data_IF_691865759810
#
_entry.id   IF_691865759810
#
_cell.length_a   1.000
_cell.length_b   1.000
_cell.length_c   1.000
_cell.angle_alpha   90.00
_cell.angle_beta   90.00
_cell.angle_gamma   90.00
#
_symmetry.space_group_name_H-M   'P 1'
#
loop_
_entity.id
_entity.type
_entity.pdbx_description
1 polymer ?
#
# COMPACT_ATOMS: atom_id res chain seq x y z
N UNK A 1 -19.30 -4.39 -10.67
CA UNK A 1 -18.79 -6.03 -10.62
C UNK A 1 -17.97 -6.35 -9.39
N UNK A 2 -18.34 -7.36 -8.62
CA UNK A 2 -18.40 -7.81 -7.43
C UNK A 2 -16.88 -8.07 -7.09
N UNK A 3 -16.21 -8.37 -8.03
CA UNK A 3 -14.81 -8.35 -7.39
C UNK A 3 -14.28 -6.77 -7.26
N UNK A 4 -14.50 -5.96 -8.57
CA UNK A 4 -14.26 -5.00 -8.55
C UNK A 4 -14.25 -3.98 -6.86
N UNK A 5 -15.22 -4.15 -6.74
CA UNK A 5 -15.91 -3.70 -5.19
C UNK A 5 -15.11 -4.17 -3.92
N UNK A 6 -15.07 -5.91 -4.11
CA UNK A 6 -14.38 -6.35 -2.79
C UNK A 6 -12.42 -5.59 -3.60
N UNK A 7 -12.25 -5.47 -3.92
CA UNK A 7 -10.63 -5.41 -4.43
C UNK A 7 -11.15 -3.86 -3.72
N UNK A 8 -11.84 -2.67 -3.80
CA UNK A 8 -11.44 -1.25 -3.38
C UNK A 8 -12.10 -1.72 -1.94
N UNK A 9 -12.72 -2.81 -1.35
CA UNK A 9 -12.47 -2.47 -0.04
C UNK A 9 -11.28 -3.09 0.54
N UNK A 10 -10.94 -4.22 0.30
CA UNK A 10 -9.50 -4.34 0.36
C UNK A 10 -7.98 -3.50 0.18
N UNK A 11 -8.47 -2.54 -0.54
CA UNK A 11 -7.56 -1.37 -0.58
C UNK A 11 -7.81 -0.18 0.84
N UNK A 12 -8.88 -0.28 0.72
CA UNK A 12 -9.74 1.05 2.22
C UNK A 12 -8.93 0.45 3.48
N UNK A 13 -9.49 -1.22 3.43
CA UNK A 13 -8.97 -2.18 4.68
C UNK A 13 -7.37 -1.46 5.43
N UNK A 14 -6.68 -2.44 4.40
CA UNK A 14 -5.51 -1.95 4.20
C UNK A 14 -4.70 -0.78 4.31
N UNK A 15 -5.28 0.72 3.71
CA UNK A 15 -5.37 2.03 4.13
C UNK A 15 -5.22 2.54 5.61
N UNK A 16 -6.36 1.55 6.41
CA UNK A 16 -6.82 1.99 7.41
C UNK A 16 -6.08 1.53 8.62
N UNK A 17 -4.88 0.07 8.06
CA UNK A 17 -4.02 -0.37 8.77
C UNK A 17 -2.65 0.34 8.21
N UNK A 18 -2.56 1.21 7.50
CA UNK A 18 -1.47 1.68 7.34
C UNK A 18 -1.54 2.81 8.27
N UNK A 19 -2.87 3.84 8.12
CA UNK A 19 -2.43 4.83 9.03
C UNK A 19 -2.38 4.70 10.74
N UNK A 20 -2.76 3.30 11.06
CA UNK A 20 -2.77 2.76 12.06
C UNK A 20 -1.01 2.77 12.88
N UNK A 21 -0.46 2.31 11.52
CA UNK A 21 0.95 2.12 11.84
C UNK A 21 1.31 3.70 11.83
N UNK A 22 1.59 4.22 10.88
CA UNK A 22 1.94 5.68 10.85
C UNK A 22 1.42 6.23 11.84
N UNK A 23 0.73 6.06 12.56
CA UNK A 23 0.50 7.28 13.79
C UNK A 23 1.18 6.52 15.02
N UNK A 24 1.35 5.38 15.48
CA UNK A 24 2.29 5.28 16.04
C UNK A 24 4.12 5.75 15.73
N UNK A 25 4.24 6.71 15.22
CA UNK A 25 5.59 7.36 14.56
C UNK A 25 6.53 6.33 14.36
N UNK A 26 7.68 6.90 13.33
CA UNK A 26 8.69 6.51 12.59
C UNK A 26 9.35 5.51 13.92
N UNK A 27 9.59 6.33 14.79
CA UNK A 27 10.80 5.36 15.86
C UNK A 27 10.35 4.54 16.10
N UNK A 28 8.98 4.07 16.56
CA UNK A 28 7.72 2.69 16.86
C UNK A 28 8.09 2.27 15.56
N UNK A 29 8.24 2.68 14.23
CA UNK A 29 8.16 1.54 13.04
C UNK A 29 9.38 0.96 13.07
N UNK A 30 10.50 1.92 13.24
CA UNK A 30 11.97 1.40 13.04
C UNK A 30 12.48 0.22 14.14
N UNK A 31 11.66 -0.06 15.38
CA UNK A 31 11.85 -0.62 16.23
C UNK A 31 11.11 -1.80 16.34
N UNK A 32 10.16 -1.58 15.51
CA UNK A 32 9.06 -3.22 15.70
C UNK A 32 9.02 -4.09 14.24
N UNK A 33 10.01 -5.28 14.49
CA UNK A 33 9.83 -6.11 13.29
C UNK A 33 8.49 -6.13 12.50
N UNK A 34 7.38 -6.28 13.65
CA UNK A 34 5.99 -6.65 13.39
C UNK A 34 5.48 -5.72 12.01
N UNK A 35 5.85 -4.10 13.12
CA UNK A 35 4.98 -3.26 12.00
C UNK A 35 5.35 -3.68 10.85
N UNK A 36 7.16 -3.74 10.39
CA UNK A 36 7.40 -3.65 9.12
C UNK A 36 7.58 -4.30 8.48
N UNK A 37 6.84 -6.02 8.76
CA UNK A 37 6.10 -7.31 8.13
C UNK A 37 4.87 -6.63 7.69
N UNK A 38 4.12 -5.91 8.57
CA UNK A 38 2.71 -5.77 8.19
C UNK A 38 2.42 -4.50 7.09
N UNK A 39 3.64 -3.81 7.18
CA UNK A 39 3.59 -2.49 6.15
C UNK A 39 3.79 -3.16 5.23
N UNK A 40 5.14 -4.05 4.89
CA UNK A 40 5.19 -4.87 3.53
C UNK A 40 4.04 -5.76 2.89
N UNK A 41 3.28 -6.08 3.80
CA UNK A 41 2.09 -6.91 3.54
C UNK A 41 0.97 -6.11 2.90
N UNK A 42 0.74 -4.75 3.88
CA UNK A 42 0.01 -3.75 3.47
C UNK A 42 0.34 -3.23 1.50
N UNK A 43 1.55 -2.93 1.65
CA UNK A 43 2.01 -2.34 0.38
C UNK A 43 1.64 -3.59 -0.37
N UNK A 44 1.88 -4.78 -0.68
CA UNK A 44 2.00 -5.78 -1.28
C UNK A 44 0.09 -6.12 -1.63
N UNK A 45 -0.42 -5.87 -0.99
CA UNK A 45 -2.03 -6.29 -1.05
C UNK A 45 -2.37 -4.87 -1.68
N UNK A 46 -2.05 -3.95 -1.52
CA UNK A 46 -2.64 -3.04 -2.25
C UNK A 46 -2.46 -2.39 -3.65
N UNK A 47 -1.06 -2.96 -4.18
CA UNK A 47 -0.42 -3.34 -5.20
C UNK A 47 -1.16 -4.72 -6.20
N UNK A 48 -1.44 -5.49 -5.39
CA UNK A 48 -1.93 -6.92 -6.21
C UNK A 48 -3.24 -6.72 -6.51
N UNK A 49 -4.07 -6.09 -5.46
CA UNK A 49 -5.57 -5.40 -5.56
C UNK A 49 -5.67 -4.32 -6.55
N UNK A 50 -4.92 -3.39 -6.89
CA UNK A 50 -4.72 -1.94 -7.73
C UNK A 50 -4.39 -2.98 -9.31
N UNK A 51 -3.90 -4.11 -9.16
CA UNK A 51 -3.07 -4.27 -10.17
C UNK A 51 -4.47 -5.07 -11.43
N UNK A 52 -5.41 -5.73 -10.23
CA UNK A 52 -6.37 -6.66 -10.72
C UNK A 52 -7.52 -6.15 -11.05
N UNK A 53 -7.74 -4.71 -10.77
CA UNK A 53 -8.76 -4.10 -10.79
C UNK A 53 -9.00 -3.74 -12.44
N UNK A 54 -10.78 -3.83 -12.96
CA UNK A 54 -10.77 -3.81 -14.79
C UNK A 54 -10.52 -2.22 -14.94
N UNK A 55 -10.60 -2.50 -16.51
CA UNK A 55 -10.06 -0.88 -16.77
C UNK A 55 -11.41 0.09 -16.48
N UNK A 56 -12.34 -1.03 -16.61
CA UNK A 56 -13.70 0.49 -16.42
C UNK A 56 -13.54 0.77 -14.88
N UNK A 57 -13.33 0.12 -13.93
CA UNK A 57 -12.96 0.96 -12.49
C UNK A 57 -12.01 1.75 -12.67
N UNK A 58 -11.05 1.43 -13.07
CA UNK A 58 -9.67 2.31 -12.81
C UNK A 58 -9.85 3.51 -13.68
N UNK A 59 -10.28 3.23 -15.05
CA UNK A 59 -10.61 4.79 -16.24
C UNK A 59 -12.18 5.79 -15.25
N UNK A 60 -12.83 4.67 -14.47
CA UNK A 60 -13.78 5.85 -13.53
C UNK A 60 -13.04 6.12 -12.58
N UNK A 61 -12.34 6.55 -12.17
CA UNK A 61 -11.17 7.18 -10.83
C UNK A 61 -10.09 7.26 -11.55
N UNK A 62 -10.00 8.70 -12.45
CA UNK A 62 -8.82 8.73 -13.20
C UNK A 62 -7.84 9.38 -12.46
N UNK A 63 -8.30 10.02 -11.57
CA UNK A 63 -7.23 11.05 -9.86
C UNK A 63 -6.21 10.35 -9.19
N UNK A 64 -7.03 8.84 -9.50
CA UNK A 64 -5.69 7.84 -8.17
C UNK A 64 -5.00 7.59 -9.28
N UNK A 65 -3.40 7.25 -8.88
CA UNK A 65 -2.38 6.91 -10.08
C UNK A 65 -2.08 5.24 -9.70
N UNK A 66 -3.21 4.42 -10.31
CA UNK A 66 -2.98 2.99 -10.54
C UNK A 66 -2.01 3.16 -10.69
N UNK A 67 -1.30 3.00 -12.02
CA UNK A 67 -0.39 2.29 -12.18
C UNK A 67 1.42 2.39 -11.38
N UNK A 68 1.09 3.54 -10.48
CA UNK A 68 2.44 4.37 -9.77
C UNK A 68 2.37 3.06 -8.89
N UNK A 69 0.54 3.24 -7.89
CA UNK A 69 0.21 1.67 -6.57
C UNK A 69 0.30 0.61 -6.84
N UNK A 70 0.33 -0.15 -8.56
CA UNK A 70 0.60 -1.55 -8.90
C UNK A 70 2.39 -1.84 -8.71
N UNK A 71 2.61 -0.52 -8.96
CA UNK A 71 4.39 -0.40 -9.08
C UNK A 71 5.10 -0.53 -7.29
N UNK A 72 3.92 0.14 -6.55
CA UNK A 72 4.91 -0.13 -5.22
C UNK A 72 5.61 -1.11 -4.68
N UNK A 73 4.59 -1.90 -5.18
CA UNK A 73 5.39 -3.31 -4.38
C UNK A 73 6.76 -4.10 -5.24
N UNK A 74 6.80 -3.35 -6.28
CA UNK A 74 8.14 -3.80 -6.85
C UNK A 74 9.19 -2.86 -6.06
N UNK A 75 9.28 -1.67 -6.06
CA UNK A 75 9.53 -0.95 -5.35
C UNK A 75 10.72 -1.30 -3.78
N UNK A 76 9.53 -1.65 -3.26
CA UNK A 76 9.44 -2.20 -1.83
C UNK A 76 9.75 -3.96 -1.26
N UNK A 77 9.42 -4.86 -2.20
CA UNK A 77 9.49 -5.75 -2.07
C UNK A 77 10.93 -6.57 -2.72
N UNK A 78 11.16 -6.18 -3.94
CA UNK A 78 11.80 -6.65 -4.95
C UNK A 78 13.73 -6.23 -4.83
N UNK A 79 13.80 -5.47 -3.89
CA UNK A 79 15.01 -5.29 -3.82
C UNK A 79 15.39 -5.32 -2.03
N UNK A 80 15.29 -6.92 -2.25
CA UNK A 80 15.23 -8.08 -0.62
C UNK A 80 16.75 -8.21 -1.31
N UNK A 81 17.66 -8.64 0.01
CA UNK A 81 17.07 -8.79 1.03
C UNK A 81 17.31 -7.23 1.89
N UNK A 82 17.70 -6.05 1.74
CA UNK A 82 17.49 -4.65 1.88
C UNK A 82 16.14 -4.08 1.61
N UNK A 83 15.42 -4.14 2.39
CA UNK A 83 14.24 -3.26 2.51
C UNK A 83 14.26 -1.73 2.55
N UNK A 84 14.12 -0.90 1.63
CA UNK A 84 14.81 0.12 2.27
C UNK A 84 13.36 0.87 3.33
N UNK A 85 14.13 1.18 4.14
CA UNK A 85 12.79 1.19 5.84
C UNK A 85 12.23 2.79 5.08
N UNK A 86 12.50 3.61 4.77
CA UNK A 86 12.75 5.33 4.29
C UNK A 86 11.62 5.12 3.39
N UNK A 87 11.26 4.55 1.72
CA UNK A 87 10.94 4.69 1.29
C UNK A 87 9.57 3.49 1.61
N UNK A 88 9.93 2.38 2.65
CA UNK A 88 8.64 1.72 2.45
C UNK A 88 7.63 2.94 4.21
N UNK A 89 8.22 3.12 4.82
CA UNK A 89 7.86 4.35 5.54
C UNK A 89 7.19 5.36 4.89
N UNK A 90 7.90 6.17 3.82
CA UNK A 90 7.00 7.27 3.13
C UNK A 90 5.77 7.04 2.37
N UNK A 91 5.55 5.46 2.03
CA UNK A 91 4.60 5.04 1.54
C UNK A 91 3.34 4.86 2.14
N UNK A 92 4.00 4.42 3.54
CA UNK A 92 2.82 4.50 4.44
C UNK A 92 2.45 5.76 4.77
N UNK A 93 2.74 6.32 5.34
CA UNK A 93 2.57 7.63 6.23
C UNK A 93 2.52 8.51 5.16
N UNK A 94 2.73 8.74 4.09
CA UNK A 94 2.45 9.61 2.75
C UNK A 94 1.56 9.35 1.67
N UNK A 95 2.20 8.44 0.67
CA UNK A 95 1.55 8.31 -0.01
C UNK A 95 0.37 7.55 -0.21
N UNK A 96 0.00 6.82 0.73
CA UNK A 96 -1.07 5.66 1.13
C UNK A 96 -2.06 6.86 1.80
N UNK A 97 -2.08 7.43 2.52
CA UNK A 97 -3.32 8.40 3.44
C UNK A 97 -3.92 9.49 2.15
N UNK A 98 -3.46 9.77 0.80
CA UNK A 98 -3.74 10.43 0.09
C UNK A 98 -4.85 9.87 -0.75
N UNK A 99 -4.77 8.25 -0.63
CA UNK A 99 -5.56 7.46 -1.75
C UNK A 99 -6.89 7.82 -0.94
#
# INVERSE_FOLDING_TARGET
VTDDRRRLDDILAAIADARLIADRGRASFDGDPLAVRAAKNIVTEIGEAAKTLSPATTDAIPEVPWRAIAGMRNRTIHRYPDVDLDVLWDTLAHDLPEL
#
